data_IF_035534986496
#
_entry.id   IF_035534986496
#
_cell.length_a   1.000
_cell.length_b   1.000
_cell.length_c   1.000
_cell.angle_alpha   90.00
_cell.angle_beta   90.00
_cell.angle_gamma   90.00
#
_symmetry.space_group_name_H-M   'P 1'
#
loop_
_entity.id
_entity.type
_entity.pdbx_description
1 polymer ?
#
# COMPACT_ATOMS: atom_id res chain seq x y z
N UNK A 1 7.06 -87.43 -9.82
CA UNK A 1 6.77 -86.32 -9.15
C UNK A 1 7.53 -85.25 -9.72
N UNK A 2 6.59 -84.33 -10.41
CA UNK A 2 7.33 -83.01 -11.03
C UNK A 2 6.44 -81.90 -10.24
N UNK A 3 7.30 -81.25 -9.75
CA UNK A 3 6.87 -79.90 -8.86
C UNK A 3 6.84 -78.69 -9.95
N UNK A 4 6.13 -77.92 -9.94
CA UNK A 4 5.42 -77.08 -10.51
C UNK A 4 5.74 -75.59 -9.61
N UNK A 5 7.17 -75.07 -10.23
CA UNK A 5 7.08 -73.64 -10.06
C UNK A 5 6.31 -72.69 -10.11
N UNK A 6 5.35 -72.21 -9.52
CA UNK A 6 4.60 -71.21 -9.92
C UNK A 6 5.15 -69.83 -9.45
N UNK A 7 5.74 -69.11 -10.67
CA UNK A 7 6.18 -68.24 -11.00
C UNK A 7 4.95 -67.09 -11.11
N UNK A 8 5.20 -66.21 -9.82
CA UNK A 8 3.96 -64.86 -9.57
C UNK A 8 4.65 -63.81 -10.15
N UNK A 9 4.27 -63.78 -11.72
CA UNK A 9 4.66 -62.95 -12.30
C UNK A 9 3.52 -61.39 -12.18
N UNK A 10 3.94 -60.56 -11.19
CA UNK A 10 2.48 -59.32 -11.42
C UNK A 10 2.45 -59.29 -12.60
N UNK A 11 1.45 -58.49 -12.99
CA UNK A 11 0.98 -57.95 -14.42
C UNK A 11 1.96 -56.81 -14.36
N UNK A 12 2.29 -56.52 -15.87
CA UNK A 12 3.06 -55.30 -16.17
C UNK A 12 2.19 -54.04 -15.66
N UNK A 13 1.12 -54.19 -15.90
CA UNK A 13 0.21 -52.76 -15.92
C UNK A 13 0.37 -52.34 -13.98
N UNK A 14 0.98 -52.75 -13.53
CA UNK A 14 0.59 -52.43 -11.73
C UNK A 14 2.13 -51.58 -12.03
N UNK A 15 3.00 -52.08 -12.00
CA UNK A 15 4.61 -51.20 -12.91
C UNK A 15 4.01 -49.73 -13.36
N UNK A 16 2.98 -49.68 -14.31
CA UNK A 16 3.15 -48.50 -15.24
C UNK A 16 2.18 -47.97 -14.42
N UNK A 17 1.27 -48.27 -13.70
CA UNK A 17 0.47 -47.26 -12.85
C UNK A 17 1.20 -46.28 -11.53
N UNK A 18 2.08 -47.23 -11.02
CA UNK A 18 2.89 -46.79 -9.99
C UNK A 18 4.10 -45.78 -10.61
N UNK A 19 4.86 -46.00 -12.18
CA UNK A 19 5.42 -45.08 -12.48
C UNK A 19 4.51 -43.99 -13.21
N UNK A 20 3.16 -43.59 -13.65
CA UNK A 20 2.65 -42.59 -13.98
C UNK A 20 2.16 -41.69 -12.81
N UNK A 21 1.78 -42.28 -11.28
CA UNK A 21 1.54 -41.88 -10.17
C UNK A 21 2.96 -41.16 -9.39
N UNK A 22 3.89 -42.06 -9.27
CA UNK A 22 5.36 -41.52 -9.43
C UNK A 22 5.37 -39.76 -9.98
N UNK A 23 5.32 -39.85 -11.50
CA UNK A 23 5.69 -38.64 -12.34
C UNK A 23 4.86 -37.79 -12.11
N UNK A 24 3.44 -37.84 -11.89
CA UNK A 24 2.80 -36.93 -11.41
C UNK A 24 2.81 -36.19 -10.18
N UNK A 25 3.41 -37.09 -9.19
CA UNK A 25 3.51 -36.16 -7.68
C UNK A 25 4.93 -35.49 -8.01
N UNK A 26 6.18 -36.22 -9.13
CA UNK A 26 6.75 -35.31 -9.08
C UNK A 26 6.35 -33.92 -10.00
N UNK A 27 5.58 -33.61 -10.90
CA UNK A 27 5.51 -32.95 -11.71
C UNK A 27 4.50 -31.59 -10.94
N UNK A 28 3.68 -32.14 -9.66
CA UNK A 28 3.17 -31.52 -8.95
C UNK A 28 4.29 -30.69 -7.49
N UNK A 29 5.16 -31.63 -7.21
CA UNK A 29 6.10 -31.01 -6.10
C UNK A 29 6.66 -29.90 -7.22
N UNK A 30 7.26 -29.63 -8.19
CA UNK A 30 8.26 -29.00 -8.85
C UNK A 30 7.41 -28.10 -9.33
N UNK A 31 6.34 -27.78 -9.68
CA UNK A 31 4.47 -26.59 -9.73
C UNK A 31 4.65 -25.93 -8.54
N UNK A 32 4.52 -26.95 -7.06
CA UNK A 32 4.92 -25.98 -5.72
C UNK A 32 6.04 -25.59 -5.37
N UNK A 33 7.17 -25.85 -5.79
CA UNK A 33 8.45 -25.48 -5.33
C UNK A 33 8.47 -24.34 -6.46
N UNK A 34 8.25 -24.44 -7.67
CA UNK A 34 8.24 -23.32 -8.58
C UNK A 34 6.70 -22.07 -7.86
N UNK A 35 5.41 -22.52 -7.75
CA UNK A 35 4.88 -21.66 -7.29
C UNK A 35 5.37 -20.59 -5.81
N UNK A 36 6.08 -21.79 -5.31
CA UNK A 36 6.70 -20.90 -3.76
C UNK A 36 7.88 -19.79 -3.92
N UNK A 37 8.90 -20.24 -5.25
CA UNK A 37 9.65 -19.11 -5.46
C UNK A 37 9.12 -18.10 -6.29
N UNK A 38 7.88 -17.90 -7.38
CA UNK A 38 7.40 -17.16 -8.60
C UNK A 38 6.54 -16.50 -7.78
N UNK A 39 5.57 -16.85 -6.60
CA UNK A 39 4.90 -16.33 -6.21
C UNK A 39 5.85 -15.04 -5.28
N UNK A 40 5.07 -13.78 -5.67
CA UNK A 40 6.05 -12.93 -5.10
C UNK A 40 5.56 -13.04 -3.35
N UNK A 41 6.67 -13.51 -2.58
CA UNK A 41 6.67 -13.25 -1.36
C UNK A 41 5.70 -12.19 -0.58
N UNK A 42 4.69 -12.30 -0.38
CA UNK A 42 3.69 -11.74 1.04
C UNK A 42 4.59 -10.91 1.90
N UNK A 43 5.10 -10.25 1.56
CA UNK A 43 6.05 -10.21 2.95
C UNK A 43 5.15 -9.03 3.88
N UNK A 44 4.96 -9.70 4.68
CA UNK A 44 3.76 -8.97 5.88
C UNK A 44 4.70 -7.80 6.39
N UNK A 45 4.15 -6.80 5.63
CA UNK A 45 4.78 -5.02 6.00
C UNK A 45 4.08 -4.93 7.75
N UNK A 46 3.50 -5.48 8.24
CA UNK A 46 3.22 -5.55 9.38
C UNK A 46 4.58 -5.96 10.48
N UNK A 47 5.37 -4.57 10.61
CA UNK A 47 6.65 -4.13 11.51
C UNK A 47 6.07 -3.82 12.74
N UNK A 48 6.18 -5.16 14.05
CA UNK A 48 6.10 -4.89 14.95
C UNK A 48 7.01 -4.34 15.89
N UNK A 49 7.08 -3.61 16.53
CA UNK A 49 8.61 -3.42 17.61
C UNK A 49 8.10 -3.43 18.92
N UNK A 50 8.42 -4.13 19.98
CA UNK A 50 8.26 -3.95 21.51
C UNK A 50 6.79 -4.30 22.04
N UNK A 51 6.03 -4.99 20.43
CA UNK A 51 4.62 -5.40 20.73
C UNK A 51 3.46 -4.55 20.36
N UNK A 52 4.36 -3.41 20.00
CA UNK A 52 3.56 -2.11 19.30
C UNK A 52 3.94 -2.68 17.48
N UNK A 53 2.37 -2.59 16.92
CA UNK A 53 2.50 -2.24 15.32
C UNK A 53 2.39 -1.14 14.83
N UNK A 54 3.40 -1.02 13.84
CA UNK A 54 3.95 -0.12 13.46
C UNK A 54 3.47 0.45 11.91
N UNK A 55 2.33 1.83 11.55
CA UNK A 55 2.50 1.76 10.06
C UNK A 55 3.55 2.10 8.98
N UNK A 56 3.79 2.03 7.88
CA UNK A 56 4.82 2.34 6.88
C UNK A 56 5.22 3.69 6.77
N UNK A 57 6.46 3.81 7.49
CA UNK A 57 7.29 5.23 7.59
C UNK A 57 7.91 5.77 6.08
N UNK A 58 8.34 4.40 5.81
CA UNK A 58 9.04 4.48 4.60
C UNK A 58 9.55 2.97 3.85
N UNK A 59 10.05 2.95 2.77
CA UNK A 59 10.27 1.64 1.59
C UNK A 59 11.49 1.33 2.36
N UNK A 60 11.98 -0.06 2.11
CA UNK A 60 13.51 -0.11 1.93
C UNK A 60 13.66 -0.76 0.14
N UNK A 61 14.67 0.44 -0.47
CA UNK A 61 14.93 0.26 -2.08
C UNK A 61 15.88 0.54 -2.15
N UNK A 62 16.74 -0.30 -3.19
CA UNK A 62 18.51 -0.37 -3.48
C UNK A 62 18.26 0.79 -4.62
N UNK A 63 17.10 1.84 -4.59
CA UNK A 63 17.21 3.20 -5.53
C UNK A 63 17.11 4.25 -4.41
N UNK A 64 17.29 5.54 -4.63
CA UNK A 64 17.24 6.75 -4.10
C UNK A 64 15.96 7.13 -4.41
N UNK A 65 14.79 7.12 -4.03
CA UNK A 65 13.81 7.44 -4.24
C UNK A 65 12.64 7.95 -2.75
N UNK A 66 11.78 8.91 -3.23
CA UNK A 66 10.73 9.95 -2.65
C UNK A 66 9.47 9.76 -3.03
N UNK A 67 8.64 9.19 -2.04
CA UNK A 67 7.35 9.42 -2.05
C UNK A 67 6.53 10.06 -1.91
N UNK A 68 6.19 10.98 -2.37
CA UNK A 68 5.50 12.38 -2.03
C UNK A 68 3.89 12.32 -1.99
N UNK A 69 3.04 12.98 -0.91
CA UNK A 69 2.00 12.87 -0.43
C UNK A 69 1.63 13.90 0.22
N UNK A 70 0.51 14.00 -0.11
CA UNK A 70 -1.00 15.32 -0.10
C UNK A 70 -2.42 14.45 0.89
N UNK A 71 -2.70 15.68 1.72
CA UNK A 71 -3.29 15.15 2.39
C UNK A 71 -4.46 16.41 2.12
N UNK A 72 -5.71 15.66 1.59
CA UNK A 72 -6.78 16.30 1.40
C UNK A 72 -7.82 16.66 2.10
N UNK A 73 -8.01 17.50 3.09
CA UNK A 73 -9.16 17.55 3.81
C UNK A 73 -10.01 18.83 3.74
N UNK A 74 -9.60 20.15 3.21
CA UNK A 74 -10.14 21.29 3.43
C UNK A 74 -10.93 21.39 2.02
N UNK A 75 -10.00 22.64 1.92
CA UNK A 75 -10.48 23.65 0.10
C UNK A 75 -9.82 21.84 -0.82
N UNK A 76 -10.00 22.94 -2.12
CA UNK A 76 -9.63 22.64 -3.47
C UNK A 76 -8.85 23.38 -4.14
N UNK A 77 -8.61 25.00 -3.45
CA UNK A 77 -8.25 26.10 -4.63
C UNK A 77 -6.37 25.84 -5.36
N UNK A 78 -5.56 24.88 -4.42
CA UNK A 78 -4.58 24.48 -5.04
C UNK A 78 -4.54 23.27 -5.79
N UNK A 79 -5.64 22.60 -6.24
CA UNK A 79 -5.61 20.98 -6.82
C UNK A 79 -5.34 21.00 -8.34
N UNK A 80 -5.90 22.42 -8.51
CA UNK A 80 -5.55 21.87 -10.13
C UNK A 80 -4.07 22.51 -10.19
N UNK A 81 -3.52 23.68 -10.05
CA UNK A 81 -2.13 23.98 -9.83
C UNK A 81 -1.21 23.20 -9.28
N UNK A 82 -1.58 22.52 -8.24
CA UNK A 82 -0.72 21.14 -7.79
C UNK A 82 -0.18 20.32 -9.20
N UNK A 83 -1.72 19.60 -9.72
CA UNK A 83 -1.44 18.78 -10.72
C UNK A 83 -0.83 19.41 -11.73
N UNK A 84 -1.05 20.36 -12.65
CA UNK A 84 -0.25 20.94 -13.26
C UNK A 84 1.29 21.07 -12.92
N UNK A 85 1.67 21.45 -11.99
CA UNK A 85 2.62 21.00 -11.85
C UNK A 85 3.38 19.97 -11.57
N UNK A 86 2.97 18.61 -11.45
CA UNK A 86 3.15 17.46 -11.15
C UNK A 86 3.14 16.83 -12.36
N UNK A 87 2.45 17.01 -13.42
CA UNK A 87 2.26 17.12 -14.71
C UNK A 87 3.39 17.42 -15.69
N UNK A 88 3.81 18.99 -15.18
CA UNK A 88 4.52 19.40 -15.50
C UNK A 88 6.28 18.68 -16.08
N UNK A 89 6.54 18.20 -14.05
CA UNK A 89 7.74 17.62 -13.82
C UNK A 89 7.52 15.97 -13.90
N UNK A 90 6.40 15.47 -14.76
CA UNK A 90 6.62 13.76 -14.60
C UNK A 90 6.41 13.35 -13.36
N UNK A 91 6.17 13.85 -12.22
CA UNK A 91 5.79 13.43 -11.02
C UNK A 91 4.27 12.56 -10.77
N UNK A 92 4.58 11.41 -10.14
CA UNK A 92 3.24 10.97 -9.49
C UNK A 92 3.53 10.71 -8.10
N UNK A 93 2.39 10.84 -7.66
CA UNK A 93 2.08 11.14 -6.49
C UNK A 93 0.94 10.22 -5.86
N UNK A 94 0.68 10.10 -4.34
CA UNK A 94 -0.85 9.57 -3.66
C UNK A 94 -1.11 10.88 -2.92
N UNK A 95 -2.87 11.08 -2.73
CA UNK A 95 -3.37 11.86 -2.33
C UNK A 95 -4.31 11.38 -1.33
N UNK A 96 -4.01 11.51 -0.04
CA UNK A 96 -4.97 10.86 1.16
C UNK A 96 -6.27 11.93 1.30
N UNK A 97 -7.53 11.23 0.80
CA UNK A 97 -8.31 11.84 0.73
C UNK A 97 -9.51 11.95 1.76
N UNK A 98 -10.00 12.68 2.54
CA UNK A 98 -11.04 12.51 3.44
C UNK A 98 -12.57 12.53 2.88
N UNK A 99 -13.42 12.03 3.40
CA UNK A 99 -14.85 11.46 2.96
C UNK A 99 -15.61 12.71 2.41
N UNK A 100 -15.26 13.73 3.46
CA UNK A 100 -16.06 15.19 3.30
C UNK A 100 -15.26 15.67 1.88
N UNK A 101 -13.87 15.70 2.34
CA UNK A 101 -13.30 16.15 0.70
C UNK A 101 -13.35 15.61 -0.43
N UNK A 102 -13.98 14.30 -0.59
CA UNK A 102 -14.42 13.58 -2.20
C UNK A 102 -15.83 13.90 -1.95
N UNK A 103 -17.07 13.91 -1.03
CA UNK A 103 -18.48 14.73 -1.11
C UNK A 103 -18.18 16.07 -2.05
N UNK A 104 -17.30 17.04 -1.27
CA UNK A 104 -17.09 18.06 -2.04
C UNK A 104 -16.86 18.07 -3.00
N UNK A 105 -15.56 17.84 -3.69
CA UNK A 105 -14.64 18.09 -4.23
C UNK A 105 -14.62 16.61 -5.92
N UNK A 106 -15.89 15.97 -6.25
CA UNK A 106 -15.96 14.76 -6.67
C UNK A 106 -14.87 14.73 -8.09
N UNK A 107 -14.87 16.02 -8.70
CA UNK A 107 -14.36 16.28 -10.59
C UNK A 107 -13.02 16.30 -9.63
N UNK A 108 -12.44 16.99 -8.72
CA UNK A 108 -10.92 17.09 -8.25
C UNK A 108 -10.22 15.02 -7.98
N UNK A 109 -11.51 14.53 -7.21
CA UNK A 109 -11.13 12.73 -7.43
C UNK A 109 -11.00 12.30 -8.92
N UNK A 110 -11.42 12.39 -9.78
CA UNK A 110 -11.79 12.33 -10.34
C UNK A 110 -10.34 12.41 -11.73
N UNK A 111 -10.15 14.36 -11.65
CA UNK A 111 -9.37 14.36 -12.40
C UNK A 111 -7.65 14.23 -11.75
N UNK A 112 -7.42 13.48 -10.30
CA UNK A 112 -6.16 13.05 -9.93
C UNK A 112 -6.00 11.60 -10.41
N UNK A 113 -6.77 10.82 -10.53
CA UNK A 113 -6.94 9.84 -10.97
C UNK A 113 -6.79 9.63 -12.34
N UNK A 114 -7.29 10.65 -13.19
CA UNK A 114 -7.31 10.72 -14.75
C UNK A 114 -6.05 10.92 -14.80
N UNK A 115 -4.91 11.98 -14.55
CA UNK A 115 -3.87 12.23 -14.13
C UNK A 115 -2.84 11.00 -14.24
N UNK A 116 -3.12 10.21 -13.09
CA UNK A 116 -2.44 9.07 -12.86
C UNK A 116 -1.68 9.07 -11.56
N UNK A 117 -2.34 9.71 -10.78
CA UNK A 117 -2.24 9.75 -9.23
C UNK A 117 -2.79 8.67 -8.86
N UNK A 118 -2.37 8.47 -7.48
CA UNK A 118 -3.17 7.57 -6.25
C UNK A 118 -4.43 8.13 -5.58
N UNK A 119 -5.12 7.86 -5.03
CA UNK A 119 -6.12 8.54 -3.79
C UNK A 119 -5.85 7.46 -2.90
N UNK A 120 -5.08 7.54 -1.46
CA UNK A 120 -5.37 6.98 -0.14
C UNK A 120 -6.59 7.30 0.63
N UNK A 121 -6.59 6.90 1.61
CA UNK A 121 -8.05 7.02 2.29
C UNK A 121 -7.25 7.83 3.72
N UNK A 122 -7.92 8.80 4.32
CA UNK A 122 -7.51 9.80 5.10
C UNK A 122 -8.89 10.02 6.28
N UNK A 123 -10.10 8.90 6.50
CA UNK A 123 -10.73 9.02 7.20
C UNK A 123 -12.29 10.01 6.81
N UNK A 124 -13.54 9.12 7.24
CA UNK A 124 -14.35 10.12 6.77
C UNK A 124 -14.51 11.39 7.19
N UNK A 125 -14.22 11.74 8.87
CA UNK A 125 -14.78 12.92 9.27
C UNK A 125 -12.98 13.14 10.07
N UNK A 126 -11.68 13.15 9.74
CA UNK A 126 -10.52 13.33 10.39
C UNK A 126 -10.24 12.92 11.55
N UNK A 127 -11.33 11.99 12.64
CA UNK A 127 -11.44 12.28 13.37
C UNK A 127 -10.13 11.43 13.87
N UNK A 128 -9.50 11.78 15.38
CA UNK A 128 -8.58 10.55 16.18
C UNK A 128 -9.14 9.01 16.02
N UNK A 129 -8.38 8.59 15.13
CA UNK A 129 -8.93 7.37 15.24
C UNK A 129 -8.50 6.20 16.71
N UNK A 130 -7.18 6.49 17.07
CA UNK A 130 -7.24 5.87 18.36
C UNK A 130 -8.19 6.32 19.27
N UNK A 131 -8.96 6.98 19.66
CA UNK A 131 -9.81 7.26 20.45
C UNK A 131 -11.61 6.54 19.84
N UNK A 132 -11.34 6.17 19.00
CA UNK A 132 -12.62 5.51 18.20
C UNK A 132 -13.11 4.33 18.74
N UNK A 133 -14.00 3.49 19.03
CA UNK A 133 -14.40 1.80 18.59
C UNK A 133 -13.73 1.30 17.32
N UNK A 134 -13.71 -0.35 17.49
CA UNK A 134 -13.65 -0.69 16.47
C UNK A 134 -14.64 -0.63 15.04
N UNK A 135 -15.28 -0.47 15.10
CA UNK A 135 -16.92 -0.41 14.46
C UNK A 135 -16.66 0.94 13.98
N UNK A 136 -16.60 2.02 15.17
CA UNK A 136 -16.64 3.44 14.53
C UNK A 136 -15.19 3.74 13.38
N UNK A 137 -13.77 2.82 14.02
CA UNK A 137 -12.51 2.66 12.77
C UNK A 137 -13.27 2.50 11.43
N UNK A 138 -13.80 1.42 11.38
CA UNK A 138 -14.21 0.56 10.52
C UNK A 138 -15.27 1.52 9.82
N UNK A 139 -16.06 2.01 10.31
CA UNK A 139 -17.17 2.81 9.47
C UNK A 139 -16.38 4.28 8.93
N UNK A 140 -15.17 5.04 9.93
CA UNK A 140 -14.56 6.15 9.31
C UNK A 140 -13.43 5.72 7.72
N UNK A 141 -13.27 4.10 7.88
CA UNK A 141 -12.56 4.39 6.40
C UNK A 141 -13.33 3.50 5.44
N UNK A 142 -14.60 2.66 5.78
CA UNK A 142 -15.55 1.99 4.63
C UNK A 142 -16.34 3.04 3.96
N UNK A 143 -16.78 4.12 4.51
CA UNK A 143 -17.54 5.34 3.93
C UNK A 143 -16.62 5.98 3.17
N UNK A 144 -15.59 6.50 3.37
CA UNK A 144 -14.40 6.89 2.41
C UNK A 144 -14.24 6.04 1.26
N UNK A 145 -13.73 4.53 1.66
CA UNK A 145 -13.99 3.92 0.70
C UNK A 145 -14.97 3.78 -0.29
N UNK A 146 -15.94 3.52 -0.34
CA UNK A 146 -17.41 3.75 -1.02
C UNK A 146 -17.76 4.28 -1.77
N UNK A 147 -17.24 5.90 -0.99
CA UNK A 147 -17.47 7.14 -1.77
C UNK A 147 -16.83 6.93 -3.16
N UNK A 148 -15.19 6.75 -2.77
CA UNK A 148 -14.23 6.52 -4.06
C UNK A 148 -14.97 5.67 -5.25
N UNK A 149 -15.17 4.42 -4.37
CA UNK A 149 -15.69 2.97 -5.41
C UNK A 149 -16.72 3.84 -6.02
N UNK A 150 -17.20 4.34 -5.43
CA UNK A 150 -18.42 4.87 -6.26
C UNK A 150 -18.74 5.43 -7.51
N UNK A 151 -18.15 6.38 -7.27
CA UNK A 151 -17.67 7.86 -7.86
C UNK A 151 -16.72 7.37 -9.01
N UNK A 152 -15.98 6.41 -9.03
CA UNK A 152 -14.75 6.18 -9.76
C UNK A 152 -14.45 4.78 -10.22
N UNK A 153 -14.85 3.81 -9.45
CA UNK A 153 -14.52 2.39 -9.74
C UNK A 153 -13.16 1.90 -9.14
N UNK A 154 -12.49 2.98 -8.64
CA UNK A 154 -10.55 2.69 -7.65
C UNK A 154 -11.35 2.37 -6.69
N UNK A 155 -10.25 1.07 -6.32
CA UNK A 155 -10.14 0.53 -4.71
C UNK A 155 -9.03 1.05 -4.35
N UNK A 156 -9.40 1.67 -3.13
CA UNK A 156 -7.95 2.47 -2.19
C UNK A 156 -7.34 1.07 -1.19
N UNK A 157 -6.37 1.04 -1.32
CA UNK A 157 -5.72 0.25 -0.31
C UNK A 157 -4.29 0.82 0.68
N UNK A 158 -4.77 1.99 0.36
CA UNK A 158 -3.53 2.61 1.58
C UNK A 158 -4.42 3.78 2.69
N UNK A 159 -4.04 3.76 3.76
CA UNK A 159 -4.77 4.66 4.53
C UNK A 159 -3.75 5.19 5.51
N UNK A 160 -4.11 6.79 5.33
CA UNK A 160 -3.22 7.00 6.49
C UNK A 160 -4.16 7.87 7.82
N UNK A 161 -3.70 7.41 8.77
CA UNK A 161 -4.48 8.18 10.02
C UNK A 161 -4.44 9.66 10.47
N UNK A 162 -5.36 10.19 10.32
CA UNK A 162 -5.49 11.80 10.72
C UNK A 162 -4.61 12.23 12.15
N UNK A 163 -3.79 13.55 11.80
CA UNK A 163 -3.18 13.78 12.79
C UNK A 163 -2.15 13.01 12.71
N UNK A 164 -1.76 11.71 12.17
CA UNK A 164 -0.52 10.93 12.32
C UNK A 164 -0.77 10.15 13.53
N UNK A 165 -2.49 10.19 14.09
CA UNK A 165 -2.60 9.45 15.20
C UNK A 165 -3.18 7.60 15.08
N UNK A 166 -2.29 6.79 15.65
CA UNK A 166 -2.50 5.37 15.89
C UNK A 166 -2.14 4.51 17.08
N UNK A 167 -2.71 3.65 16.59
CA UNK A 167 -2.34 1.78 17.66
C UNK A 167 -2.52 1.13 17.31
N UNK A 168 -2.06 0.04 18.22
CA UNK A 168 -2.33 -1.65 17.57
C UNK A 168 -3.66 -1.42 16.93
N UNK A 169 -5.00 -1.49 17.59
CA UNK A 169 -5.94 -1.07 17.14
C UNK A 169 -6.21 -0.86 16.09
N UNK A 170 -6.13 0.79 15.56
CA UNK A 170 -6.22 1.16 14.33
C UNK A 170 -5.78 0.33 13.44
N UNK A 171 -4.16 0.05 13.49
CA UNK A 171 -3.37 -0.46 12.82
C UNK A 171 -4.18 -1.73 12.47
N UNK A 172 -4.68 -2.64 13.10
CA UNK A 172 -4.98 -3.95 13.07
C UNK A 172 -6.70 -4.18 11.97
N UNK A 173 -7.18 -2.70 12.54
CA UNK A 173 -8.55 -2.53 11.86
C UNK A 173 -8.33 -2.57 10.52
N UNK A 174 -7.53 -1.43 9.88
CA UNK A 174 -6.93 -0.86 8.75
C UNK A 174 -6.77 -2.02 7.91
N UNK A 175 -5.96 -3.11 8.43
CA UNK A 175 -5.56 -4.12 7.77
C UNK A 175 -6.48 -5.41 7.83
N UNK A 176 -7.60 -5.22 8.67
CA UNK A 176 -8.33 -6.80 8.48
C UNK A 176 -9.41 -5.67 7.48
N UNK A 177 -9.54 -4.48 7.03
CA UNK A 177 -10.06 -3.95 5.53
C UNK A 177 -9.16 -4.13 4.15
N UNK A 178 -7.91 -4.52 4.36
CA UNK A 178 -7.07 -5.07 3.46
C UNK A 178 -6.37 -3.68 2.91
N UNK A 179 -6.12 -2.54 4.04
CA UNK A 179 -5.61 -1.33 4.15
C UNK A 179 -4.16 -1.64 4.37
N UNK A 180 -2.90 -0.87 3.95
CA UNK A 180 -1.47 -0.69 4.36
C UNK A 180 -1.70 0.96 5.22
N UNK A 181 -1.58 0.89 6.59
CA UNK A 181 -1.42 2.31 7.16
C UNK A 181 -0.33 2.38 6.51
N UNK A 182 -0.04 4.28 6.53
CA UNK A 182 0.64 4.98 6.04
C UNK A 182 1.22 6.24 7.16
N UNK A 183 2.18 6.18 7.15
CA UNK A 183 3.21 7.60 7.62
C UNK A 183 3.73 7.93 6.84
N UNK A 184 4.21 9.17 7.12
CA UNK A 184 5.72 10.06 6.30
C UNK A 184 6.64 10.34 8.06
N UNK A 185 7.72 10.52 7.41
CA UNK A 185 9.28 10.60 7.59
C UNK A 185 9.26 12.07 7.85
N UNK A 186 8.70 12.87 6.59
CA UNK A 186 9.11 14.24 6.89
C UNK A 186 7.66 14.77 6.34
N UNK A 187 7.52 16.08 7.51
CA UNK A 187 6.31 17.26 7.15
C UNK A 187 6.59 18.49 7.14
N UNK A 188 6.54 18.53 5.71
CA UNK A 188 6.75 19.90 5.01
C UNK A 188 6.28 20.99 6.30
N UNK A 189 5.46 21.16 6.20
CA UNK A 189 4.60 22.31 7.43
C UNK A 189 5.87 22.28 8.43
N UNK A 190 5.74 21.01 9.78
CA UNK A 190 6.81 21.14 10.56
C UNK A 190 8.13 21.28 10.67
N UNK A 191 8.89 21.31 9.62
CA UNK A 191 10.47 21.93 9.15
C UNK A 191 10.44 22.81 8.47
N UNK A 192 9.67 23.56 7.58
CA UNK A 192 9.83 24.48 7.25
C UNK A 192 9.14 25.90 6.92
N UNK A 193 7.75 25.52 7.29
CA UNK A 193 6.69 26.72 7.06
C UNK A 193 6.15 26.71 5.34
N UNK A 194 6.77 25.78 4.57
CA UNK A 194 6.64 26.23 3.07
C UNK A 194 4.82 25.29 2.55
N UNK A 195 4.22 26.56 1.52
CA UNK A 195 3.36 26.36 1.14
C UNK A 195 3.74 25.50 0.29
N UNK A 196 3.49 24.47 -0.57
CA UNK A 196 3.88 23.96 -2.08
C UNK A 196 3.80 24.94 -3.17
N UNK A 197 2.45 26.22 -2.83
CA UNK A 197 2.94 26.87 -3.94
C UNK A 197 4.03 27.84 -3.75
N UNK A 198 4.80 27.99 -3.18
CA UNK A 198 6.41 28.54 -2.18
C UNK A 198 7.26 28.18 -2.90
N UNK A 199 7.03 26.50 -3.27
CA UNK A 199 8.42 25.31 -4.07
C UNK A 199 8.66 26.46 -5.21
N UNK A 200 10.21 26.73 -5.06
CA UNK A 200 10.63 27.26 -5.99
C UNK A 200 11.11 26.23 -7.25
N UNK A 201 10.84 26.81 -8.77
CA UNK A 201 10.88 25.87 -10.19
C UNK A 201 11.80 25.08 -10.10
N UNK A 202 13.03 24.99 -8.94
CA UNK A 202 13.70 23.74 -8.78
C UNK A 202 13.36 23.18 -7.30
N UNK A 203 12.69 21.99 -7.17
CA UNK A 203 12.27 21.00 -5.98
C UNK A 203 13.55 20.33 -5.60
N UNK A 204 14.34 20.77 -6.06
CA UNK A 204 15.74 19.93 -6.40
C UNK A 204 16.73 20.17 -5.12
N UNK A 205 16.83 21.00 -4.45
CA UNK A 205 17.66 21.22 -3.42
C UNK A 205 16.75 20.57 -2.13
N UNK A 206 15.49 20.54 -2.16
CA UNK A 206 14.60 19.54 -1.22
C UNK A 206 15.36 18.18 -1.19
N UNK A 207 15.46 17.69 -2.37
CA UNK A 207 15.68 16.28 -2.62
C UNK A 207 16.96 15.71 -2.66
N UNK A 208 17.61 16.78 -2.76
CA UNK A 208 19.54 16.43 -2.39
C UNK A 208 20.08 16.14 -0.87
N UNK A 209 19.28 16.81 -0.08
CA UNK A 209 19.72 17.60 0.84
C UNK A 209 20.25 15.78 1.82
N UNK A 210 21.09 15.87 2.32
CA UNK A 210 22.11 14.47 2.37
C UNK A 210 21.21 14.31 4.01
N UNK A 211 20.78 15.09 4.95
CA UNK A 211 20.27 14.70 5.83
C UNK A 211 18.79 13.53 5.78
N UNK A 212 18.56 13.51 4.58
CA UNK A 212 17.50 12.74 4.18
C UNK A 212 17.93 10.90 3.66
N UNK A 213 19.22 11.09 3.32
CA UNK A 213 20.00 9.92 2.63
C UNK A 213 20.43 9.56 3.97
N UNK A 214 20.73 9.57 5.17
CA UNK A 214 21.20 9.15 6.47
C UNK A 214 20.69 8.17 7.25
N UNK A 215 19.68 8.26 7.14
CA UNK A 215 18.45 7.32 8.11
C UNK A 215 18.22 5.81 7.87
N UNK A 216 19.17 5.47 6.80
CA UNK A 216 19.12 3.99 6.54
C UNK A 216 17.19 3.43 5.55
N UNK A 217 16.99 4.27 5.37
CA UNK A 217 15.87 3.62 5.00
C UNK A 217 15.68 4.75 3.30
N UNK A 218 15.71 3.91 1.99
CA UNK A 218 16.28 5.04 1.00
C UNK A 218 15.06 5.25 0.07
N UNK A 219 13.68 4.78 1.09
CA UNK A 219 12.69 5.90 -0.09
C UNK A 219 11.32 6.21 1.41
N UNK A 220 12.12 7.70 1.39
CA UNK A 220 11.20 8.41 2.25
C UNK A 220 9.81 8.93 2.02
N UNK A 221 9.00 9.01 3.15
CA UNK A 221 7.63 9.45 2.66
C UNK A 221 7.36 11.26 2.68
N UNK A 222 7.22 11.91 2.27
CA UNK A 222 7.53 13.42 2.28
C UNK A 222 5.91 13.79 2.50
N UNK A 223 5.52 14.45 3.45
CA UNK A 223 3.82 15.12 3.30
C UNK A 223 3.57 16.30 2.92
N UNK A 224 2.54 16.54 2.48
CA UNK A 224 2.44 18.25 2.35
C UNK A 224 0.79 18.15 2.69
N UNK A 225 0.23 19.40 3.05
CA UNK A 225 -1.36 19.50 3.28
C UNK A 225 -1.37 20.39 2.59
N UNK A 226 -3.01 20.19 1.84
CA UNK A 226 -3.70 21.09 1.03
C UNK A 226 -4.78 20.74 1.34
#
# INVERSE_FOLDING_TARGET
MKQYLQSSAHPPYVHTVKLKLAALLVCVCVLLVGAFFYLPGVVSVSSSVNGRDLPIYCVQTDKPQIALTFDAAWGNEDTEQILSILEKHNVKVTFFATGGWVESYPDDVKAILAAGHDIGNHSENHKNMSQLSTDQMKSEIMEVHDKVKNLTGYEMTLFRPPYGDYSNEVIQTATSLGYYSIQWDVDTYATHGYNILDLPDNLYPIFTNQYFLNKGCRCQMLLFHI
#
